data_IF_343728129987
#
_entry.id   IF_343728129987
#
_cell.length_a   1.000
_cell.length_b   1.000
_cell.length_c   1.000
_cell.angle_alpha   90.00
_cell.angle_beta   90.00
_cell.angle_gamma   90.00
#
_symmetry.space_group_name_H-M   'P 1'
#
loop_
_entity.id
_entity.type
_entity.pdbx_description
1 polymer ?
#
# COMPACT_ATOMS: atom_id res chain seq x y z
N UNK A 1 6.52 -2.79 -14.97
CA UNK A 1 7.61 -1.84 -15.00
C UNK A 1 8.25 -2.07 -13.76
N UNK A 2 9.58 -1.27 -13.70
CA UNK A 2 10.43 -1.07 -12.61
C UNK A 2 10.08 -0.69 -11.55
N UNK A 3 9.85 -1.01 -10.33
CA UNK A 3 9.45 -0.31 -9.25
C UNK A 3 10.84 -0.15 -8.32
N UNK A 4 10.92 1.28 -7.74
CA UNK A 4 11.92 1.74 -6.74
C UNK A 4 11.69 2.04 -5.43
N UNK A 5 11.65 1.15 -4.67
CA UNK A 5 11.14 1.83 -3.10
C UNK A 5 12.53 2.72 -2.75
N UNK A 6 12.10 3.96 -2.30
CA UNK A 6 13.11 4.78 -1.07
C UNK A 6 12.74 4.47 0.28
N UNK A 7 13.36 3.72 1.05
CA UNK A 7 13.43 4.41 2.28
C UNK A 7 14.74 5.07 3.35
N UNK A 8 14.31 5.77 3.57
CA UNK A 8 15.68 6.62 4.72
C UNK A 8 16.33 5.49 5.36
N UNK A 9 16.41 4.55 5.97
CA UNK A 9 16.92 3.28 6.51
C UNK A 9 18.23 2.53 5.68
N UNK A 10 18.05 2.53 4.33
CA UNK A 10 18.54 1.24 3.17
C UNK A 10 18.60 2.16 2.23
N UNK A 11 19.91 2.41 1.42
CA UNK A 11 19.93 2.95 -0.08
C UNK A 11 19.60 1.58 -1.22
N UNK A 12 18.72 1.38 -1.34
CA UNK A 12 18.20 0.13 -1.84
C UNK A 12 18.99 0.43 -3.40
N UNK A 13 19.98 0.11 -3.61
CA UNK A 13 21.18 0.13 -5.06
C UNK A 13 20.53 -1.20 -6.13
N UNK A 14 19.66 -1.91 -5.43
CA UNK A 14 19.15 -3.25 -6.75
C UNK A 14 18.12 -3.09 -6.86
N UNK A 15 17.75 -3.31 -8.10
CA UNK A 15 16.38 -3.64 -8.31
C UNK A 15 15.43 -4.85 -7.68
N UNK A 16 14.24 -4.80 -7.50
CA UNK A 16 13.13 -5.71 -6.77
C UNK A 16 13.25 -6.70 -7.91
N UNK A 17 13.55 -7.94 -7.23
CA UNK A 17 13.77 -9.47 -7.86
C UNK A 17 12.44 -10.09 -8.07
N UNK A 18 10.97 -9.70 -8.34
CA UNK A 18 9.92 -9.61 -8.49
C UNK A 18 9.68 -9.67 -9.56
N UNK A 19 8.09 -10.07 -10.37
CA UNK A 19 7.38 -9.75 -11.30
C UNK A 19 5.66 -9.85 -10.65
N UNK A 20 5.10 -8.48 -10.84
CA UNK A 20 3.44 -8.51 -10.53
C UNK A 20 2.49 -8.35 -11.77
N UNK A 21 2.17 -7.78 -11.54
CA UNK A 21 0.53 -7.53 -11.78
C UNK A 21 -0.74 -7.04 -11.18
N UNK A 22 -0.93 -6.18 -11.65
CA UNK A 22 -2.34 -5.29 -10.60
C UNK A 22 -3.40 -5.53 -11.14
N UNK A 23 -4.41 -5.58 -10.82
CA UNK A 23 -5.76 -5.75 -10.58
C UNK A 23 -6.65 -4.69 -10.26
N UNK A 24 -7.00 -3.45 -10.74
CA UNK A 24 -7.88 -2.83 -10.23
C UNK A 24 -9.34 -2.93 -9.93
N UNK A 25 -10.50 -1.43 -9.84
CA UNK A 25 -11.97 -1.54 -10.04
C UNK A 25 -12.45 -2.05 -11.94
N UNK A 26 -12.97 -2.75 -11.90
CA UNK A 26 -13.40 -2.40 -13.48
C UNK A 26 -14.56 -1.17 -13.25
N UNK A 27 -13.97 0.21 -13.14
CA UNK A 27 -15.06 1.36 -13.32
C UNK A 27 -13.84 2.29 -14.53
N UNK A 28 -14.85 2.59 -15.58
CA UNK A 28 -14.49 3.33 -16.57
C UNK A 28 -14.14 5.05 -16.53
N UNK A 29 -14.93 5.76 -15.06
CA UNK A 29 -14.71 6.70 -14.79
C UNK A 29 -13.79 6.89 -14.05
N UNK A 30 -13.51 6.21 -12.91
CA UNK A 30 -12.16 5.94 -12.22
C UNK A 30 -10.85 5.65 -12.99
N UNK A 31 -10.88 5.24 -13.86
CA UNK A 31 -9.84 4.55 -15.06
C UNK A 31 -9.51 5.73 -15.51
N UNK A 32 -10.38 6.31 -16.39
CA UNK A 32 -9.85 8.05 -16.70
C UNK A 32 -8.92 8.69 -15.85
N UNK A 33 -9.05 8.65 -14.29
CA UNK A 33 -8.50 9.42 -13.77
C UNK A 33 -7.15 9.69 -13.53
N UNK A 34 -6.22 7.94 -13.68
CA UNK A 34 -5.55 7.47 -14.01
C UNK A 34 -4.52 7.42 -15.75
N UNK A 35 -5.17 8.31 -16.45
CA UNK A 35 -4.98 9.00 -17.75
C UNK A 35 -3.83 7.82 -18.34
N UNK A 36 -2.29 7.88 -17.74
CA UNK A 36 -1.12 7.45 -17.42
C UNK A 36 -0.96 6.08 -17.58
N UNK A 37 -2.03 5.72 -16.81
CA UNK A 37 -1.57 4.21 -16.60
C UNK A 37 -2.58 2.74 -17.56
N UNK A 38 -1.64 2.18 -18.28
CA UNK A 38 -2.35 1.16 -19.36
C UNK A 38 -3.61 0.35 -18.12
N UNK A 39 -4.66 0.56 -19.01
CA UNK A 39 -5.58 -0.71 -18.62
C UNK A 39 -5.17 -1.76 -18.21
N UNK A 40 -5.07 -2.80 -17.14
CA UNK A 40 -4.98 -4.21 -16.85
C UNK A 40 -5.59 -5.17 -17.64
N UNK A 41 -4.99 -5.55 -18.35
CA UNK A 41 -5.50 -6.30 -19.30
C UNK A 41 -5.49 -7.78 -18.41
N UNK A 42 -6.28 -8.42 -17.97
CA UNK A 42 -6.54 -9.51 -17.26
C UNK A 42 -6.24 -10.52 -18.72
N UNK A 43 -5.06 -11.57 -18.32
CA UNK A 43 -4.82 -12.93 -19.27
C UNK A 43 -5.71 -13.23 -20.06
N UNK A 44 -5.50 -13.82 -20.87
CA UNK A 44 -6.72 -14.69 -22.07
C UNK A 44 -6.84 -16.22 -21.49
N UNK A 45 -7.51 -16.11 -20.16
CA UNK A 45 -7.90 -17.50 -19.37
C UNK A 45 -8.74 -17.06 -18.97
N UNK A 46 -9.87 -17.82 -19.21
CA UNK A 46 -11.40 -17.57 -18.71
C UNK A 46 -11.14 -18.02 -17.30
N UNK A 47 -10.90 -18.71 -16.93
CA UNK A 47 -10.97 -19.41 -16.24
C UNK A 47 -9.74 -18.28 -14.29
N UNK A 48 -8.86 -18.31 -14.92
CA UNK A 48 -7.78 -17.53 -14.45
C UNK A 48 -8.54 -16.07 -13.93
N UNK A 49 -9.14 -15.45 -15.02
CA UNK A 49 -10.06 -13.94 -14.76
C UNK A 49 -10.69 -14.30 -13.78
N UNK A 50 -11.92 -15.43 -13.99
CA UNK A 50 -12.99 -15.50 -12.62
C UNK A 50 -12.39 -15.82 -11.79
N UNK A 51 -11.38 -16.43 -11.32
CA UNK A 51 -10.64 -16.88 -9.86
C UNK A 51 -10.02 -15.26 -9.46
N UNK A 52 -9.45 -14.44 -10.21
CA UNK A 52 -9.16 -12.77 -10.17
C UNK A 52 -10.17 -12.38 -9.72
N UNK A 53 -11.04 -12.19 -10.47
CA UNK A 53 -12.52 -11.42 -10.10
C UNK A 53 -12.95 -12.23 -8.71
N UNK A 54 -13.31 -13.21 -8.86
CA UNK A 54 -13.80 -13.71 -7.28
C UNK A 54 -12.75 -13.11 -6.24
N UNK A 55 -11.95 -13.61 -6.31
CA UNK A 55 -10.65 -13.11 -4.96
C UNK A 55 -10.87 -11.49 -4.66
N UNK A 56 -10.84 -10.64 -6.16
CA UNK A 56 -10.79 -9.20 -5.73
C UNK A 56 -12.38 -8.41 -5.25
N UNK A 57 -13.14 -9.06 -6.03
CA UNK A 57 -14.65 -9.28 -4.80
C UNK A 57 -14.89 -9.68 -3.23
N UNK A 58 -13.80 -11.00 -2.98
CA UNK A 58 -14.28 -11.23 -1.37
C UNK A 58 -13.34 -10.04 -0.75
N UNK A 59 -12.27 -10.00 -1.20
CA UNK A 59 -11.07 -8.69 -0.62
C UNK A 59 -11.87 -7.69 -0.82
N UNK A 60 -12.56 -6.95 -0.95
CA UNK A 60 -13.67 -5.70 -1.24
C UNK A 60 -14.30 -5.18 0.04
N UNK A 61 -15.17 -6.94 0.03
CA UNK A 61 -16.06 -7.17 0.98
C UNK A 61 -15.13 -7.38 2.58
N UNK A 62 -14.38 -7.91 2.45
CA UNK A 62 -13.21 -8.51 3.72
C UNK A 62 -13.05 -6.34 4.35
N UNK A 63 -12.63 -5.95 3.26
CA UNK A 63 -12.05 -4.65 3.59
C UNK A 63 -12.77 -3.53 4.05
N UNK A 64 -14.37 -4.08 3.61
CA UNK A 64 -15.47 -3.14 4.24
C UNK A 64 -15.68 -3.69 5.57
N UNK A 65 -15.22 -4.58 5.90
CA UNK A 65 -15.96 -5.36 7.47
C UNK A 65 -14.50 -4.71 7.94
N UNK A 66 -13.30 -4.88 7.65
CA UNK A 66 -12.31 -4.31 8.49
C UNK A 66 -11.96 -2.57 8.54
N UNK A 67 -12.85 -1.95 7.37
CA UNK A 67 -12.83 -0.37 7.77
C UNK A 67 -14.39 -0.46 8.86
N UNK A 68 -15.15 -1.19 9.39
CA UNK A 68 -16.11 -1.17 10.39
C UNK A 68 -15.31 -1.36 11.21
N UNK A 69 -14.43 -2.18 11.80
CA UNK A 69 -13.62 -3.02 12.43
C UNK A 69 -12.61 -1.97 12.61
N UNK A 70 -12.00 -0.97 12.11
CA UNK A 70 -11.08 -0.05 12.60
C UNK A 70 -11.73 1.05 13.26
N UNK A 71 -12.91 1.43 12.51
CA UNK A 71 -13.90 2.39 13.09
C UNK A 71 -13.97 2.43 14.01
N UNK A 72 -14.75 1.19 14.65
CA UNK A 72 -14.84 0.76 16.12
C UNK A 72 -13.81 0.85 16.90
N UNK A 73 -12.86 0.35 16.89
CA UNK A 73 -11.46 0.10 17.35
C UNK A 73 -11.15 1.56 17.66
N UNK A 74 -11.65 2.44 17.12
CA UNK A 74 -10.85 4.13 17.03
C UNK A 74 -12.09 4.67 17.87
N UNK A 75 -13.10 4.05 18.15
CA UNK A 75 -14.18 4.99 19.39
C UNK A 75 -14.70 5.95 18.24
N UNK A 76 -14.75 5.25 17.25
CA UNK A 76 -15.63 6.02 15.82
C UNK A 76 -17.12 5.23 15.55
N UNK A 77 -17.74 5.86 14.71
CA UNK A 77 -18.99 5.63 14.45
C UNK A 77 -18.59 4.69 13.03
N UNK A 78 -19.44 3.50 13.33
CA UNK A 78 -19.39 2.36 12.25
C UNK A 78 -19.13 2.72 11.04
N UNK A 79 -19.93 3.67 10.63
CA UNK A 79 -19.87 4.10 8.71
C UNK A 79 -18.91 5.01 8.38
N UNK A 80 -18.05 5.53 9.59
CA UNK A 80 -17.01 6.61 9.43
C UNK A 80 -16.23 6.57 8.38
N UNK A 81 -15.80 5.19 7.80
CA UNK A 81 -15.27 4.97 6.76
C UNK A 81 -16.04 4.42 5.42
N UNK A 82 -17.01 3.84 5.73
CA UNK A 82 -17.66 2.61 4.75
C UNK A 82 -18.53 3.87 3.73
N UNK A 83 -19.51 4.82 4.57
CA UNK A 83 -19.80 6.04 3.48
C UNK A 83 -19.16 6.43 2.14
N UNK A 84 -17.50 6.46 2.39
CA UNK A 84 -16.71 6.83 1.71
C UNK A 84 -16.70 5.07 0.66
N UNK A 85 -16.85 4.05 0.65
CA UNK A 85 -16.68 2.92 -0.19
C UNK A 85 -17.65 2.68 -1.73
N UNK A 86 -17.94 3.60 -2.30
CA UNK A 86 -19.01 3.62 -3.50
C UNK A 86 -18.09 2.58 -4.49
N UNK A 87 -16.83 3.69 -5.07
CA UNK A 87 -16.15 3.20 -6.31
C UNK A 87 -14.78 3.36 -5.82
N UNK A 88 -14.26 2.80 -4.67
CA UNK A 88 -12.88 3.14 -4.31
C UNK A 88 -11.59 2.33 -4.95
N UNK A 89 -10.57 2.95 -5.40
CA UNK A 89 -9.61 2.66 -5.94
C UNK A 89 -8.56 1.57 -5.55
N UNK A 90 -9.42 0.49 -4.86
CA UNK A 90 -7.98 -0.26 -4.16
C UNK A 90 -7.76 -1.13 -4.74
N UNK A 91 -6.54 -2.02 -4.92
CA UNK A 91 -5.95 -2.89 -5.64
C UNK A 91 -5.71 -4.11 -5.70
N UNK A 92 -5.73 -5.15 -6.11
CA UNK A 92 -5.27 -6.27 -5.69
C UNK A 92 -3.83 -6.34 -6.80
N UNK A 93 -3.11 -6.85 -6.07
CA UNK A 93 -1.08 -7.20 -6.88
C UNK A 93 -1.03 -8.45 -6.35
N UNK A 94 -0.74 -9.42 -7.38
CA UNK A 94 -0.29 -10.45 -8.07
C UNK A 94 1.23 -10.78 -8.05
N UNK A 95 1.54 -11.29 -6.78
CA UNK A 95 3.67 -11.14 -6.82
C UNK A 95 3.57 -12.45 -7.34
N UNK A 96 5.12 -12.58 -8.14
CA UNK A 96 5.39 -13.95 -7.86
C UNK A 96 7.03 -13.60 -7.84
N UNK A 97 7.45 -14.32 -6.52
CA UNK A 97 9.15 -14.02 -6.62
C UNK A 97 9.40 -15.27 -6.88
N UNK A 98 10.78 -15.12 -7.98
CA UNK A 98 11.46 -16.67 -8.26
C UNK A 98 12.45 -16.87 -7.00
N UNK A 99 12.53 -18.17 -7.46
CA UNK A 99 13.21 -19.01 -6.27
C UNK A 99 14.91 -18.59 -6.43
N UNK A 100 15.83 -18.29 -5.62
CA UNK A 100 17.18 -18.29 -6.04
C UNK A 100 17.90 -18.85 -5.10
N UNK A 101 18.43 -19.52 -5.26
CA UNK A 101 19.38 -20.65 -4.35
C UNK A 101 20.16 -20.04 -3.98
N UNK A 102 20.96 -19.00 -4.72
CA UNK A 102 21.92 -18.13 -4.06
C UNK A 102 21.75 -17.31 -3.74
N UNK A 103 20.30 -16.74 -2.95
CA UNK A 103 19.96 -15.24 -2.73
C UNK A 103 20.89 -15.29 -0.86
N UNK A 104 21.66 -14.07 -1.34
CA UNK A 104 22.19 -13.84 0.20
C UNK A 104 21.26 -13.22 1.10
N UNK A 105 21.49 -12.87 2.48
CA UNK A 105 20.71 -12.74 3.24
C UNK A 105 20.50 -10.93 3.19
N UNK A 106 21.51 -10.22 2.56
CA UNK A 106 20.82 -8.65 2.34
C UNK A 106 20.49 -8.50 0.89
N UNK A 107 20.48 -9.45 0.31
CA UNK A 107 19.87 -9.50 -0.88
C UNK A 107 18.44 -8.99 -1.00
N UNK A 108 16.88 -8.00 -1.62
CA UNK A 108 15.87 -7.80 -1.45
C UNK A 108 15.01 -8.40 -2.11
N UNK A 109 13.90 -8.99 -2.21
CA UNK A 109 12.81 -9.24 -2.77
C UNK A 109 12.09 -7.74 -3.28
N UNK A 110 11.84 -7.20 -2.41
CA UNK A 110 11.51 -5.80 -1.93
C UNK A 110 11.54 -4.79 -0.99
N UNK A 111 12.31 -3.92 -1.43
CA UNK A 111 12.91 -2.88 -0.39
C UNK A 111 11.70 -2.46 0.86
N UNK A 112 11.97 -1.68 1.39
CA UNK A 112 11.62 -1.31 2.76
C UNK A 112 10.23 0.18 2.32
N UNK A 113 9.78 0.21 2.50
CA UNK A 113 8.63 1.26 2.39
C UNK A 113 7.74 1.16 3.32
N UNK A 114 6.37 1.55 3.58
CA UNK A 114 5.11 1.96 3.65
C UNK A 114 4.11 2.18 2.54
N UNK A 115 2.66 0.98 2.82
CA UNK A 115 1.89 1.00 1.62
C UNK A 115 1.02 2.56 1.58
N UNK A 116 0.51 3.02 0.75
CA UNK A 116 0.32 4.83 0.67
C UNK A 116 -1.53 4.73 0.61
N UNK A 117 -2.20 3.54 1.30
CA UNK A 117 -3.54 3.51 1.11
C UNK A 117 -3.70 3.20 2.82
N UNK A 118 -5.22 2.74 3.58
CA UNK A 118 -5.43 2.81 4.93
C UNK A 118 -4.65 1.61 5.40
N UNK A 119 -5.07 0.59 4.81
CA UNK A 119 -4.29 -1.23 4.82
C UNK A 119 -4.07 -2.10 4.29
N UNK A 120 -3.52 -2.69 3.86
CA UNK A 120 -3.24 -3.72 3.20
C UNK A 120 -3.72 -5.12 3.92
N UNK A 121 -4.18 -6.07 3.34
CA UNK A 121 -4.90 -7.41 3.30
C UNK A 121 -3.92 -8.33 2.42
N UNK A 122 -2.74 -9.20 3.15
CA UNK A 122 -1.93 -9.97 2.60
C UNK A 122 -1.84 -11.09 2.81
N UNK A 123 -1.98 -11.72 1.16
CA UNK A 123 -1.91 -13.81 1.60
C UNK A 123 -0.77 -13.77 0.93
N UNK A 124 0.05 -14.63 1.97
CA UNK A 124 1.64 -14.77 1.45
C UNK A 124 1.50 -16.46 1.09
N UNK A 125 2.22 -17.07 0.34
CA UNK A 125 2.58 -18.15 0.38
C UNK A 125 3.69 -18.95 1.29
N UNK A 126 4.69 -18.07 1.14
CA UNK A 126 6.14 -18.71 1.82
C UNK A 126 6.25 -17.32 2.78
N UNK A 127 7.65 -18.02 3.65
CA UNK A 127 8.27 -16.65 4.40
C UNK A 127 8.76 -15.68 3.42
N UNK A 128 9.05 -14.55 4.10
CA UNK A 128 10.25 -13.30 3.67
C UNK A 128 9.50 -11.93 4.09
N UNK A 129 8.13 -12.07 4.42
CA UNK A 129 7.96 -11.05 5.03
C UNK A 129 8.91 -10.48 6.53
N UNK A 130 9.10 -8.88 6.43
CA UNK A 130 9.70 -8.62 7.92
C UNK A 130 8.98 -7.10 7.64
N UNK A 131 8.98 -7.31 9.03
CA UNK A 131 8.10 -5.42 9.59
C UNK A 131 9.14 -4.84 10.39
N UNK A 132 9.38 -4.05 10.56
CA UNK A 132 10.32 -3.06 11.16
C UNK A 132 9.47 -2.95 12.53
N UNK A 133 9.61 -3.17 13.78
CA UNK A 133 9.77 -2.52 14.84
C UNK A 133 9.54 -1.72 15.47
N UNK A 134 9.11 -0.89 17.05
CA UNK A 134 9.37 0.78 17.10
C UNK A 134 11.03 0.79 17.95
N UNK A 135 11.66 -0.14 17.80
CA UNK A 135 13.15 -0.57 18.01
C UNK A 135 13.98 -0.56 17.16
N UNK A 136 13.62 -0.62 15.88
CA UNK A 136 14.17 -0.18 14.75
C UNK A 136 14.94 -1.50 14.28
N UNK A 137 14.32 -2.46 15.19
CA UNK A 137 14.59 -4.12 14.61
C UNK A 137 13.82 -4.77 13.64
N UNK A 138 13.73 -5.77 12.13
CA UNK A 138 12.97 -6.18 11.48
C UNK A 138 12.65 -7.68 11.84
N UNK A 139 11.58 -7.64 12.63
CA UNK A 139 11.40 -9.14 12.55
C UNK A 139 10.39 -9.49 11.35
N UNK A 140 10.36 -10.73 11.63
CA UNK A 140 10.02 -12.13 10.24
C UNK A 140 8.59 -12.12 10.41
N UNK A 141 7.28 -12.07 9.90
CA UNK A 141 6.28 -11.82 10.45
C UNK A 141 6.17 -13.61 9.91
N UNK A 142 5.54 -14.72 10.86
CA UNK A 142 5.21 -15.84 10.15
C UNK A 142 4.13 -16.66 9.14
N UNK A 143 3.98 -17.33 8.55
CA UNK A 143 2.74 -17.78 8.01
C UNK A 143 2.13 -18.69 8.77
N UNK A 144 0.85 -18.16 8.71
CA UNK A 144 -0.16 -18.74 9.56
C UNK A 144 -1.21 -19.24 8.96
N UNK A 145 -1.54 -20.71 9.06
CA UNK A 145 -2.75 -21.13 8.20
C UNK A 145 -3.81 -20.64 7.84
N UNK A 146 -4.74 -19.93 7.00
CA UNK A 146 -5.53 -19.61 6.96
C UNK A 146 -6.30 -18.43 7.76
N UNK A 147 -4.89 -17.61 7.41
CA UNK A 147 -5.23 -16.03 8.01
C UNK A 147 -4.20 -15.56 7.17
N UNK A 148 -4.94 -14.00 7.16
CA UNK A 148 -4.42 -12.93 6.44
C UNK A 148 -3.26 -12.01 7.17
N UNK A 149 -2.00 -11.30 6.62
CA UNK A 149 -1.33 -10.11 7.38
C UNK A 149 -2.05 -9.11 7.09
N UNK A 150 -2.45 -8.19 8.41
CA UNK A 150 -2.86 -7.00 8.17
C UNK A 150 -2.05 -5.85 8.43
N UNK A 151 -1.48 -4.96 7.67
CA UNK A 151 -0.63 -4.08 8.06
C UNK A 151 -1.38 -2.61 7.85
N UNK A 152 -0.79 -1.76 8.39
CA UNK A 152 -1.61 0.00 8.38
C UNK A 152 -0.88 0.53 7.34
N UNK A 153 -1.51 1.24 6.31
CA UNK A 153 -0.77 2.29 5.83
C UNK A 153 -0.61 3.36 5.83
N UNK A 154 -0.37 4.84 4.95
CA UNK A 154 -0.20 5.74 5.40
C UNK A 154 -1.36 6.74 5.78
N UNK A 155 -2.60 6.35 4.98
CA UNK A 155 -3.71 7.18 5.64
C UNK A 155 -3.96 7.00 6.53
N UNK A 156 -4.29 5.59 7.02
CA UNK A 156 -4.24 5.17 8.45
C UNK A 156 -3.97 6.32 9.21
N UNK A 157 -2.52 6.27 9.29
CA UNK A 157 -1.91 6.94 10.20
C UNK A 157 -2.20 8.43 10.28
N UNK A 158 -2.33 8.84 9.22
CA UNK A 158 -3.08 10.19 8.46
C UNK A 158 -4.37 10.20 9.85
N UNK A 159 -4.95 9.94 9.07
CA UNK A 159 -6.52 10.19 10.33
C UNK A 159 -6.24 10.21 11.20
N UNK A 160 -5.35 8.86 11.46
CA UNK A 160 -5.42 8.94 13.51
C UNK A 160 -4.29 9.98 13.82
N UNK A 161 -4.19 10.90 13.16
CA UNK A 161 -2.46 11.94 13.73
C UNK A 161 -1.48 11.30 14.31
N UNK A 162 -1.33 9.83 13.58
CA UNK A 162 -0.22 9.08 14.05
C UNK A 162 -0.23 8.16 15.53
N UNK A 163 -1.46 8.03 15.94
CA UNK A 163 -1.88 7.26 16.50
C UNK A 163 -1.64 5.86 16.28
N UNK A 164 -2.06 5.07 14.83
CA UNK A 164 -1.37 4.11 13.87
C UNK A 164 -0.45 4.75 13.90
N UNK A 165 0.50 4.03 13.14
CA UNK A 165 1.78 4.16 12.31
C UNK A 165 1.89 3.14 11.14
N UNK A 166 1.85 3.87 9.99
CA UNK A 166 2.46 3.09 8.65
C UNK A 166 4.03 2.21 9.36
N UNK A 167 3.24 0.98 9.00
CA UNK A 167 4.49 -0.25 9.14
C UNK A 167 5.22 -0.08 8.00
N UNK A 168 6.84 0.37 8.60
CA UNK A 168 7.58 -0.34 7.32
C UNK A 168 7.63 -1.93 7.55
N UNK A 169 7.55 -1.99 5.93
CA UNK A 169 8.00 -3.98 5.95
C UNK A 169 9.08 -3.42 4.84
N UNK A 170 9.41 -5.15 4.33
CA UNK A 170 10.28 -5.10 3.40
C UNK A 170 10.31 -6.78 2.76
N UNK A 171 10.58 -7.03 1.70
CA UNK A 171 10.51 -8.68 1.75
C UNK A 171 11.99 -8.89 1.59
N UNK A 172 12.65 -9.91 2.31
CA UNK A 172 14.10 -10.34 1.71
C UNK A 172 13.75 -11.69 0.70
N UNK A 173 15.30 -11.12 -0.02
CA UNK A 173 15.02 -12.59 -1.63
C UNK A 173 15.05 -13.94 -0.80
N UNK A 174 13.73 -14.31 -1.45
CA UNK A 174 13.46 -16.15 -1.25
C UNK A 174 14.23 -16.90 -1.50
N UNK A 175 14.67 -17.90 -0.91
CA UNK A 175 15.31 -19.41 -1.96
C UNK A 175 14.37 -19.92 -2.15
N UNK A 176 13.02 -19.91 -2.11
CA UNK A 176 12.08 -20.79 -2.66
C UNK A 176 11.27 -20.12 -3.24
N UNK A 177 10.47 -20.33 -4.19
CA UNK A 177 9.52 -20.19 -4.91
C UNK A 177 8.22 -19.48 -3.92
N UNK A 178 7.91 -18.02 -4.09
CA UNK A 178 6.56 -17.52 -3.24
C UNK A 178 5.73 -16.46 -4.54
N UNK A 179 4.33 -16.55 -3.87
CA UNK A 179 3.58 -15.74 -4.38
C UNK A 179 2.92 -14.88 -2.95
N UNK A 180 2.38 -13.47 -3.51
CA UNK A 180 2.08 -12.64 -2.21
C UNK A 180 0.93 -11.92 -3.48
N UNK A 181 -0.05 -11.94 -2.40
CA UNK A 181 -1.87 -11.24 -2.78
C UNK A 181 -1.78 -10.43 -1.68
N UNK A 182 -0.97 -9.18 -2.22
CA UNK A 182 -1.80 -7.90 -1.08
C UNK A 182 -2.83 -7.01 -1.52
N UNK A 183 -3.87 -6.56 -1.07
CA UNK A 183 -5.13 -6.25 -1.53
C UNK A 183 -4.80 -4.69 -0.67
N UNK A 184 -4.59 -3.74 -1.30
CA UNK A 184 -4.29 -2.25 -0.84
C UNK A 184 -6.09 -1.65 -0.55
N UNK A 185 -6.55 -1.79 0.48
CA UNK A 185 -7.59 -0.98 0.90
C UNK A 185 -7.01 0.63 0.55
N UNK A 186 -8.56 1.29 0.05
CA UNK A 186 -8.99 2.67 -0.65
C UNK A 186 -10.49 3.62 0.10
N UNK A 187 -10.25 4.18 0.02
CA UNK A 187 -11.57 5.20 0.22
C UNK A 187 -11.75 5.56 -1.37
N UNK A 188 -12.68 5.84 -1.85
CA UNK A 188 -12.84 7.06 -3.05
C UNK A 188 -12.27 7.71 -3.35
N UNK A 189 -11.80 8.14 -4.49
CA UNK A 189 -10.77 8.72 -5.44
C UNK A 189 -11.12 10.13 -4.49
N UNK A 190 -12.33 10.55 -4.68
CA UNK A 190 -12.59 12.37 -3.92
C UNK A 190 -12.64 12.71 -2.77
N UNK A 191 -12.01 11.53 -1.60
CA UNK A 191 -11.91 11.85 -0.39
C UNK A 191 -11.07 12.40 -0.08
N UNK A 192 -11.25 13.38 0.82
CA UNK A 192 -10.21 14.05 1.44
C UNK A 192 -10.16 13.27 2.84
N UNK A 193 -8.56 13.00 3.17
CA UNK A 193 -8.03 12.22 4.15
C UNK A 193 -7.52 13.77 4.67
N UNK A 194 -7.72 13.73 5.91
CA UNK A 194 -7.11 14.80 7.02
C UNK A 194 -7.54 13.91 8.81
N UNK A 195 -6.48 14.31 9.30
CA UNK A 195 -6.56 14.22 10.92
C UNK A 195 -7.96 14.02 11.36
N UNK A 196 -8.95 13.19 11.73
CA UNK A 196 -9.72 13.10 12.44
C UNK A 196 -10.15 14.22 14.23
N UNK A 197 -11.13 14.92 13.97
CA UNK A 197 -11.16 15.54 15.05
C UNK A 197 -10.78 15.39 16.52
N UNK A 198 -11.00 13.89 16.43
CA UNK A 198 -11.03 13.08 18.24
C UNK A 198 -9.37 12.72 18.03
N UNK A 199 -8.67 12.68 17.33
CA UNK A 199 -7.06 12.79 16.92
C UNK A 199 -6.20 13.83 16.99
N UNK A 200 -7.15 14.99 16.95
CA UNK A 200 -6.35 16.57 17.05
C UNK A 200 -5.98 16.33 18.99
N UNK A 201 -5.21 17.45 19.06
CA UNK A 201 -4.59 18.09 20.29
C UNK A 201 -4.76 19.90 19.84
N UNK A 202 -5.64 20.18 20.59
CA UNK A 202 -5.56 21.76 20.21
C UNK A 202 -4.57 22.58 21.06
N UNK A 203 -3.62 21.76 21.85
CA UNK A 203 -2.19 22.43 21.87
C UNK A 203 -1.22 22.00 21.40
N UNK A 204 -1.57 20.76 20.40
CA UNK A 204 -0.19 20.06 19.70
C UNK A 204 -0.47 20.55 17.70
N UNK A 205 0.20 21.11 17.09
CA UNK A 205 -0.14 21.40 15.92
C UNK A 205 0.04 20.06 15.27
N UNK A 206 -0.83 19.64 14.71
CA UNK A 206 -0.53 18.20 13.37
C UNK A 206 0.77 18.03 12.29
N UNK A 207 1.50 17.34 12.41
CA UNK A 207 2.04 17.28 11.41
C UNK A 207 1.98 16.69 9.85
N UNK A 208 0.25 16.79 9.65
CA UNK A 208 -0.27 16.09 8.34
C UNK A 208 -0.73 16.91 8.13
N UNK A 209 -0.78 17.10 6.52
CA UNK A 209 -1.75 18.13 5.42
C UNK A 209 -2.92 17.84 5.20
N UNK A 210 -4.25 17.97 5.21
CA UNK A 210 -5.30 17.40 4.42
C UNK A 210 -4.90 16.94 2.78
N UNK A 211 -5.17 15.75 2.30
CA UNK A 211 -4.81 15.46 0.66
C UNK A 211 -5.91 14.71 0.28
N UNK A 212 -6.13 14.49 -0.87
CA UNK A 212 -7.06 13.98 -1.46
C UNK A 212 -6.62 12.15 -1.68
N UNK A 213 -7.40 11.83 -1.46
CA UNK A 213 -7.31 10.41 -1.46
C UNK A 213 -6.60 9.43 -2.77
N UNK A 214 -7.31 9.72 -3.66
CA UNK A 214 -7.09 8.85 -5.29
C UNK A 214 -5.47 10.03 -5.89
N UNK A 215 -5.71 11.35 -5.65
CA UNK A 215 -4.31 12.14 -5.85
C UNK A 215 -3.07 11.67 -5.18
N UNK A 216 -3.26 11.54 -4.00
CA UNK A 216 -1.90 10.84 -2.95
C UNK A 216 -1.44 9.42 -3.89
N UNK A 217 -2.24 8.64 -3.85
CA UNK A 217 -1.71 7.41 -4.74
C UNK A 217 -1.50 7.35 -5.93
N UNK A 218 -2.37 8.37 -7.03
CA UNK A 218 -1.47 8.68 -8.20
C UNK A 218 -0.36 9.42 -8.12
N UNK A 219 -0.39 10.24 -7.16
CA UNK A 219 1.32 10.93 -6.80
C UNK A 219 2.27 10.05 -6.29
N UNK A 220 2.14 9.01 -5.75
CA UNK A 220 2.79 7.96 -4.85
C UNK A 220 3.41 6.77 -6.19
N UNK A 221 2.20 6.26 -7.36
CA UNK A 221 2.56 5.52 -8.35
C UNK A 221 3.65 6.57 -9.45
N UNK A 222 3.26 7.63 -9.37
CA UNK A 222 3.91 8.45 -10.69
C UNK A 222 5.65 8.56 -9.86
N UNK A 223 5.78 8.66 -8.52
CA UNK A 223 7.18 8.44 -7.92
C UNK A 223 8.00 7.20 -7.68
N UNK A 224 7.26 6.56 -7.87
CA UNK A 224 8.08 4.91 -7.91
C UNK A 224 8.04 4.10 -8.99
N UNK A 225 6.87 4.54 -10.23
CA UNK A 225 7.53 3.23 -11.31
C UNK A 225 8.19 4.19 -12.25
N UNK A 226 9.43 3.83 -12.88
CA UNK A 226 10.57 4.74 -13.04
C UNK A 226 10.27 5.10 -14.32
N UNK A 227 9.39 4.61 -15.17
CA UNK A 227 9.01 5.38 -16.32
C UNK A 227 7.84 6.69 -15.98
N UNK A 228 7.08 6.30 -15.47
CA UNK A 228 6.43 7.97 -14.98
C UNK A 228 7.03 8.58 -14.17
N UNK A 229 8.74 8.16 -13.39
CA UNK A 229 9.28 9.04 -12.81
C UNK A 229 10.07 10.27 -13.71
N UNK A 230 10.40 9.12 -15.15
CA UNK A 230 11.51 10.21 -15.92
C UNK A 230 10.37 10.96 -16.56
N UNK A 231 8.94 10.44 -16.56
CA UNK A 231 8.25 11.34 -17.56
C UNK A 231 8.33 12.69 -16.47
N UNK A 232 7.79 12.58 -14.89
CA UNK A 232 7.89 13.30 -13.97
C UNK A 232 9.04 14.42 -13.94
N UNK A 233 10.03 13.86 -14.29
CA UNK A 233 11.50 14.91 -14.77
C UNK A 233 12.02 15.35 -15.65
N UNK A 234 11.09 15.07 -16.86
CA UNK A 234 10.94 15.80 -18.53
C UNK A 234 9.92 16.23 -18.20
N UNK A 235 9.15 16.59 -17.07
CA UNK A 235 8.09 17.71 -16.71
C UNK A 235 7.03 17.56 -17.77
N UNK A 236 6.65 16.42 -18.26
CA UNK A 236 5.72 15.65 -19.51
C UNK A 236 4.32 15.73 -18.50
N UNK A 237 4.54 15.11 -17.35
CA UNK A 237 3.37 14.95 -16.89
C UNK A 237 3.61 15.69 -15.07
N UNK A 238 2.81 15.65 -14.40
CA UNK A 238 2.59 17.18 -13.45
C UNK A 238 2.27 16.13 -11.87
N UNK A 239 2.62 16.48 -10.59
CA UNK A 239 2.22 15.89 -9.59
C UNK A 239 0.73 16.86 -9.28
N UNK A 240 -0.15 15.84 -9.00
CA UNK A 240 -1.73 16.31 -8.42
C UNK A 240 -0.89 17.40 -7.23
N UNK A 241 -1.90 19.17 -6.78
CA UNK A 241 -1.64 19.47 -6.00
C UNK A 241 -1.90 19.31 -4.57
N UNK A 242 -2.97 18.14 -3.88
CA UNK A 242 -2.82 17.46 -3.00
C UNK A 242 -2.31 16.03 -3.11
N UNK A 243 -1.19 16.27 -2.97
CA UNK A 243 -0.76 14.95 -2.40
C UNK A 243 0.91 14.99 -1.67
N UNK A 244 0.99 14.39 -1.10
CA UNK A 244 1.79 14.18 0.08
C UNK A 244 3.40 13.84 -0.47
N UNK A 245 4.44 14.15 -0.12
CA UNK A 245 5.79 13.77 -0.20
C UNK A 245 5.61 12.33 0.06
N UNK A 246 6.31 11.42 -0.56
CA UNK A 246 6.98 10.08 -0.31
C UNK A 246 7.35 9.76 1.23
N UNK A 247 7.70 11.06 1.78
CA UNK A 247 8.80 10.51 2.93
C UNK A 247 8.08 11.05 4.25
N UNK A 248 6.49 11.13 3.92
CA UNK A 248 6.35 11.84 5.45
C UNK A 248 5.45 10.98 6.38
N UNK A 249 5.54 9.65 5.57
CA UNK A 249 4.86 8.67 6.72
C UNK A 249 5.97 7.31 7.47
N UNK A 250 5.27 6.86 8.06
CA UNK A 250 6.24 5.52 8.89
C UNK A 250 7.51 6.04 9.77
N UNK A 251 8.13 7.56 10.04
CA UNK A 251 8.70 8.38 10.79
C UNK A 251 8.53 8.06 12.36
N UNK A 252 7.30 8.64 12.53
CA UNK A 252 7.07 8.41 14.16
C UNK A 252 7.57 7.60 15.11
N UNK A 253 7.54 6.27 14.32
CA UNK A 253 8.45 4.80 15.40
C UNK A 253 10.28 5.39 15.66
N UNK A 254 10.59 6.10 14.93
CA UNK A 254 12.37 6.62 14.58
C UNK A 254 12.28 7.94 16.01
N UNK A 255 11.39 8.51 16.38
CA UNK A 255 11.52 9.78 17.22
C UNK A 255 11.68 9.52 18.48
N UNK A 256 11.39 8.44 19.08
CA UNK A 256 11.01 8.19 20.86
C UNK A 256 12.10 7.60 21.18
N UNK A 257 13.36 7.06 20.38
CA UNK A 257 14.37 6.23 21.35
C UNK A 257 15.39 7.01 21.43
#
# INVERSE_FOLDING_TARGET
GEEQFYSHAVNNINADLKEAYDVGPDSPSLMARFTDTASAQLPDNEPCQKAIQAYYQAMLSLSETLFKGFALALELDEDTFTQHLSTPPSQLRLIHYFDNPNAKETDSGIGAHTDYEFFTILLPTAPGLQVLNGAGEWISVPIIEDCFVINIGDMMELVTNGQYVATSHRVRQVKEERYAFPFFSSLDYETEVAPLAEFLNPNEPTNYEPLICGDHLLAQTMQTFSYLKQRLEKGEIQLPEKSQSLLSFGQASIKQG
#
